data_IF_974144420079
#
_entry.id   IF_974144420079
#
_cell.length_a   1.000
_cell.length_b   1.000
_cell.length_c   1.000
_cell.angle_alpha   90.00
_cell.angle_beta   90.00
_cell.angle_gamma   90.00
#
_symmetry.space_group_name_H-M   'P 1'
#
loop_
_entity.id
_entity.type
_entity.pdbx_description
1 polymer ?
#
# COMPACT_ATOMS: atom_id res chain seq x y z
N UNK A 1 -29.82 -6.21 67.82
CA UNK A 1 -29.48 -4.74 67.68
C UNK A 1 -28.46 -4.07 66.51
N UNK A 2 -27.47 -3.35 66.61
CA UNK A 2 -27.27 -3.02 65.08
C UNK A 2 -26.03 -3.69 65.01
N UNK A 3 -25.40 -3.60 63.63
CA UNK A 3 -24.34 -3.62 62.83
C UNK A 3 -23.29 -3.25 63.38
N UNK A 4 -22.26 -3.72 62.86
CA UNK A 4 -20.74 -2.77 62.96
C UNK A 4 -19.71 -3.07 61.50
N UNK A 5 -20.15 -2.06 60.56
CA UNK A 5 -19.66 -2.35 59.02
C UNK A 5 -18.74 -1.19 58.87
N UNK A 6 -17.37 -2.07 58.79
CA UNK A 6 -16.21 -1.40 58.65
C UNK A 6 -16.48 -0.99 57.19
N UNK A 7 -16.31 0.35 57.50
CA UNK A 7 -16.30 1.33 56.10
C UNK A 7 -14.65 1.31 55.57
N UNK A 8 -14.05 0.94 54.59
CA UNK A 8 -12.95 0.94 54.11
C UNK A 8 -13.35 2.44 53.35
N UNK A 9 -12.05 3.46 54.44
CA UNK A 9 -12.19 4.65 53.97
C UNK A 9 -10.82 4.78 52.67
N UNK A 10 -11.86 4.88 51.29
CA UNK A 10 -11.31 5.52 50.47
C UNK A 10 -10.37 7.16 49.82
N UNK A 11 -8.91 6.69 50.38
CA UNK A 11 -7.95 7.79 50.24
C UNK A 11 -7.49 7.92 48.59
N UNK A 12 -7.94 8.95 47.94
CA UNK A 12 -7.71 9.53 47.06
C UNK A 12 -5.83 9.61 46.79
N UNK A 13 -5.19 8.63 46.14
CA UNK A 13 -3.94 8.09 46.15
C UNK A 13 -3.37 9.40 44.60
N UNK A 14 -2.61 9.95 44.60
CA UNK A 14 -1.97 10.71 43.07
C UNK A 14 -1.46 9.27 43.10
N UNK A 15 -1.83 9.16 41.41
CA UNK A 15 -0.94 8.47 40.61
C UNK A 15 -0.53 9.07 39.02
N UNK A 16 0.78 9.67 39.30
CA UNK A 16 1.43 10.44 38.72
C UNK A 16 2.18 9.53 37.12
N UNK A 17 1.59 9.95 36.29
CA UNK A 17 2.25 9.30 35.35
C UNK A 17 3.62 9.24 34.23
N UNK A 18 4.43 10.26 34.98
CA UNK A 18 5.92 10.56 34.35
C UNK A 18 6.96 11.08 35.51
N UNK A 19 7.99 9.72 35.41
CA UNK A 19 9.23 10.28 35.95
C UNK A 19 9.72 11.42 36.27
N UNK A 20 9.33 12.42 37.36
CA UNK A 20 9.91 13.89 37.23
C UNK A 20 9.12 14.47 38.15
N UNK A 21 9.78 15.26 39.03
CA UNK A 21 9.23 15.92 40.55
C UNK A 21 8.08 16.63 40.38
N UNK A 22 7.47 16.37 41.37
CA UNK A 22 5.83 16.78 41.80
C UNK A 22 5.72 18.14 41.27
N UNK A 23 4.91 19.04 40.88
CA UNK A 23 4.94 19.82 40.35
C UNK A 23 4.55 21.20 41.99
N UNK A 24 4.28 20.77 42.50
CA UNK A 24 3.53 21.38 43.60
C UNK A 24 4.32 20.99 44.85
N UNK A 25 5.08 21.73 45.51
CA UNK A 25 5.61 21.55 46.43
C UNK A 25 4.86 22.03 47.84
N UNK A 26 4.94 21.42 48.81
CA UNK A 26 3.84 21.66 50.14
C UNK A 26 4.71 22.39 50.87
N UNK A 27 4.51 23.03 51.42
CA UNK A 27 5.00 24.14 52.38
C UNK A 27 5.56 23.42 54.23
N UNK A 28 6.42 23.50 54.06
CA UNK A 28 7.50 22.89 55.37
C UNK A 28 6.64 22.23 56.62
N UNK A 29 5.61 23.08 56.52
CA UNK A 29 4.44 21.98 57.81
C UNK A 29 3.07 21.30 57.33
N UNK A 30 3.71 20.81 55.67
CA UNK A 30 2.33 20.38 55.42
C UNK A 30 0.83 20.86 55.33
N UNK A 31 1.25 21.88 54.98
CA UNK A 31 -0.38 22.66 54.95
C UNK A 31 0.01 23.41 53.69
N UNK A 32 -1.52 23.17 53.09
CA UNK A 32 -1.55 23.79 51.53
C UNK A 32 -1.74 25.37 51.73
N UNK A 33 -0.49 26.45 50.91
CA UNK A 33 -0.82 27.89 50.66
C UNK A 33 -2.37 28.17 50.38
N UNK A 34 -2.63 29.21 50.97
CA UNK A 34 -3.82 29.61 50.95
C UNK A 34 -3.66 30.16 49.75
N UNK A 35 -4.84 29.67 49.08
CA UNK A 35 -4.91 30.26 47.23
C UNK A 35 -5.12 31.82 46.85
N UNK A 36 -4.48 32.57 47.22
CA UNK A 36 -4.99 33.93 46.77
C UNK A 36 -5.18 33.92 45.40
N UNK A 37 -6.37 34.36 45.34
CA UNK A 37 -7.44 34.10 44.06
C UNK A 37 -7.08 35.37 43.33
N UNK A 38 -5.79 36.24 42.71
CA UNK A 38 -5.06 36.96 41.80
C UNK A 38 -6.68 35.96 40.88
N UNK A 39 -7.62 37.06 40.86
CA UNK A 39 -8.60 36.95 39.62
C UNK A 39 -8.09 37.64 38.21
N UNK A 40 -6.98 36.46 37.86
CA UNK A 40 -6.43 36.46 36.30
C UNK A 40 -7.75 36.72 35.56
N UNK A 41 -8.11 37.80 34.84
CA UNK A 41 -9.25 38.17 34.10
C UNK A 41 -8.98 37.29 33.27
N UNK A 42 -10.02 35.98 33.24
CA UNK A 42 -9.89 34.94 32.10
C UNK A 42 -9.96 35.55 30.80
N UNK A 43 -9.08 34.98 30.27
CA UNK A 43 -9.21 35.22 28.48
C UNK A 43 -10.59 35.38 28.16
N UNK A 44 -11.30 36.20 28.07
CA UNK A 44 -12.92 36.25 27.45
C UNK A 44 -12.43 34.83 26.63
N UNK A 45 -13.55 33.97 26.85
CA UNK A 45 -13.64 32.83 25.58
C UNK A 45 -14.74 33.25 25.11
N UNK A 46 -13.50 34.09 23.80
CA UNK A 46 -14.67 33.94 22.59
C UNK A 46 -15.90 33.56 22.07
N UNK A 47 -16.81 33.00 22.65
CA UNK A 47 -18.28 32.28 21.91
C UNK A 47 -18.29 32.96 20.78
N UNK A 48 -17.92 33.62 20.39
CA UNK A 48 -17.73 34.53 18.73
C UNK A 48 -17.11 33.58 17.33
N UNK A 49 -16.68 32.54 17.60
CA UNK A 49 -16.94 31.51 16.83
C UNK A 49 -18.03 31.45 15.74
N UNK A 50 -18.64 31.94 15.22
CA UNK A 50 -20.02 31.66 14.71
C UNK A 50 -19.57 30.43 13.98
N UNK A 51 -20.34 29.22 13.75
CA UNK A 51 -20.20 28.17 13.05
C UNK A 51 -19.91 28.77 11.54
N UNK A 52 -18.80 28.60 10.68
CA UNK A 52 -18.72 28.61 9.50
C UNK A 52 -19.64 28.12 9.09
N UNK A 53 -20.01 29.66 8.26
CA UNK A 53 -21.20 29.52 7.64
C UNK A 53 -20.73 28.11 6.04
N UNK A 54 -20.87 26.99 6.56
CA UNK A 54 -20.40 26.36 5.16
C UNK A 54 -21.35 26.74 4.36
N UNK A 55 -20.10 27.02 2.85
CA UNK A 55 -20.74 27.06 1.64
C UNK A 55 -21.51 26.19 1.21
N UNK A 56 -22.45 26.33 0.72
CA UNK A 56 -23.75 25.47 0.17
C UNK A 56 -23.67 24.23 -1.09
N UNK A 57 -22.71 25.51 -1.68
CA UNK A 57 -21.92 24.90 -3.12
C UNK A 57 -20.86 23.96 -3.11
N UNK A 58 -20.57 23.87 -1.67
CA UNK A 58 -19.31 23.06 -1.71
C UNK A 58 -19.97 21.41 -0.77
N UNK A 59 -21.43 21.69 -0.46
CA UNK A 59 -22.58 20.20 -0.11
C UNK A 59 -23.30 19.93 -1.10
N UNK A 60 -23.41 20.28 -1.89
CA UNK A 60 -23.88 20.06 -3.24
C UNK A 60 -23.16 19.57 -4.36
N UNK A 61 -21.58 20.22 -4.52
CA UNK A 61 -20.81 19.49 -5.03
C UNK A 61 -19.91 18.36 -4.71
N UNK A 62 -19.65 18.34 -3.08
CA UNK A 62 -19.53 16.94 -2.84
C UNK A 62 -20.53 16.12 -3.21
N UNK A 63 -21.98 16.20 -2.91
CA UNK A 63 -23.13 15.29 -3.42
C UNK A 63 -23.00 15.09 -4.59
N UNK A 64 -23.11 16.00 -5.39
CA UNK A 64 -22.34 15.81 -6.84
C UNK A 64 -21.48 14.81 -7.69
N UNK A 65 -20.29 15.07 -6.67
CA UNK A 65 -19.48 14.22 -6.85
C UNK A 65 -19.39 12.75 -6.35
N UNK A 66 -19.79 12.88 -5.18
CA UNK A 66 -20.73 11.11 -4.75
C UNK A 66 -21.31 10.33 -5.75
N UNK A 67 -21.86 11.12 -6.21
CA UNK A 67 -23.31 10.60 -6.88
C UNK A 67 -22.48 9.99 -8.59
N UNK A 68 -21.83 11.24 -9.23
CA UNK A 68 -20.85 10.81 -10.64
C UNK A 68 -19.59 9.59 -10.26
N UNK A 69 -19.03 9.89 -8.96
CA UNK A 69 -18.21 8.36 -8.45
C UNK A 69 -18.96 7.26 -7.98
N UNK A 70 -20.10 6.85 -7.79
CA UNK A 70 -20.63 5.82 -7.98
C UNK A 70 -21.31 5.37 -9.19
N UNK A 71 -21.70 6.51 -10.11
CA UNK A 71 -22.07 5.93 -11.17
C UNK A 71 -21.31 5.67 -12.17
N UNK A 72 -19.75 6.35 -11.96
CA UNK A 72 -18.59 5.76 -12.17
C UNK A 72 -17.98 4.70 -12.20
N UNK A 73 -18.29 4.18 -11.06
CA UNK A 73 -17.49 2.78 -10.35
C UNK A 73 -18.83 1.89 -11.37
N UNK A 74 -20.20 2.07 -11.42
CA UNK A 74 -21.04 1.08 -12.49
C UNK A 74 -20.27 0.87 -13.91
N UNK A 75 -19.21 1.81 -14.59
CA UNK A 75 -19.02 1.28 -16.00
C UNK A 75 -17.48 0.97 -15.95
N UNK A 76 -16.75 0.86 -14.60
CA UNK A 76 -15.62 0.37 -14.00
C UNK A 76 -15.77 -1.26 -13.71
N UNK A 77 -15.80 -2.09 -15.02
CA UNK A 77 -15.22 -3.68 -14.21
C UNK A 77 -13.76 -4.06 -13.87
N UNK A 78 -14.31 -4.10 -12.38
CA UNK A 78 -13.51 -4.33 -11.58
C UNK A 78 -12.39 -5.63 -11.61
N UNK A 79 -13.19 -6.36 -12.63
CA UNK A 79 -12.94 -7.95 -12.71
C UNK A 79 -11.92 -8.01 -13.74
N UNK A 80 -12.69 -6.87 -14.83
CA UNK A 80 -11.54 -6.57 -16.07
C UNK A 80 -9.83 -6.05 -15.20
N UNK A 81 -10.19 -5.60 -14.34
CA UNK A 81 -8.80 -4.84 -14.23
C UNK A 81 -7.95 -5.85 -13.11
N UNK A 82 -8.83 -6.95 -12.41
CA UNK A 82 -7.89 -7.69 -10.90
C UNK A 82 -7.44 -8.65 -12.91
N UNK A 83 -8.31 -9.51 -13.83
CA UNK A 83 -8.38 -10.93 -14.81
C UNK A 83 -7.00 -9.94 -15.23
N UNK A 84 -6.74 -9.18 -15.80
CA UNK A 84 -5.35 -8.35 -16.62
C UNK A 84 -3.98 -8.27 -15.88
N UNK A 85 -4.42 -8.13 -14.20
CA UNK A 85 -3.31 -7.90 -13.59
C UNK A 85 -2.72 -9.49 -13.39
N UNK A 86 -3.86 -10.12 -12.98
CA UNK A 86 -3.83 -11.79 -12.78
C UNK A 86 -3.28 -12.67 -14.41
N UNK A 87 -3.59 -12.03 -15.12
CA UNK A 87 -3.26 -13.11 -16.46
C UNK A 87 -1.70 -12.52 -16.43
N UNK A 88 -1.17 -11.01 -16.27
CA UNK A 88 0.14 -10.39 -16.23
C UNK A 88 1.06 -11.70 -15.65
N UNK A 89 0.91 -12.09 -13.78
CA UNK A 89 1.39 -12.82 -13.13
C UNK A 89 1.61 -14.02 -14.21
N UNK A 90 0.12 -14.80 -13.96
CA UNK A 90 0.49 -16.28 -14.25
C UNK A 90 1.49 -16.51 -15.80
N UNK A 91 1.21 -15.66 -16.26
CA UNK A 91 2.09 -15.55 -17.40
C UNK A 91 2.88 -15.56 -17.70
N UNK A 92 3.93 -14.29 -16.61
CA UNK A 92 5.06 -14.72 -16.02
C UNK A 92 5.81 -15.83 -15.32
N UNK A 93 4.90 -16.18 -14.92
CA UNK A 93 5.42 -17.39 -14.10
C UNK A 93 5.53 -18.79 -14.40
N UNK A 94 4.44 -18.89 -15.58
CA UNK A 94 4.80 -19.93 -16.86
C UNK A 94 5.82 -19.33 -17.53
N UNK A 95 6.23 -18.50 -17.70
CA UNK A 95 7.67 -18.37 -18.60
C UNK A 95 8.84 -18.54 -17.90
N UNK A 96 8.92 -18.53 -16.43
CA UNK A 96 9.96 -18.42 -16.02
C UNK A 96 10.14 -20.06 -15.34
N UNK A 97 8.86 -21.08 -15.00
CA UNK A 97 9.10 -22.67 -14.19
C UNK A 97 9.29 -23.12 -15.66
N UNK A 98 8.77 -22.85 -16.85
CA UNK A 98 9.22 -23.79 -18.47
C UNK A 98 10.39 -23.64 -19.16
N UNK A 99 10.66 -22.26 -18.79
CA UNK A 99 11.93 -21.69 -20.16
C UNK A 99 12.89 -21.62 -19.06
N UNK A 100 13.13 -21.07 -17.58
CA UNK A 100 14.19 -20.62 -17.25
C UNK A 100 15.06 -21.72 -16.51
N UNK A 101 13.81 -22.58 -15.75
CA UNK A 101 13.95 -23.68 -15.23
C UNK A 101 14.51 -25.04 -15.55
N UNK A 102 13.96 -25.39 -16.52
CA UNK A 102 14.15 -26.53 -17.19
C UNK A 102 15.45 -27.28 -17.43
N UNK A 103 16.28 -26.26 -18.23
CA UNK A 103 17.61 -26.69 -18.88
C UNK A 103 18.97 -26.76 -18.20
N UNK A 104 19.47 -28.52 -18.37
CA UNK A 104 20.26 -28.42 -17.67
C UNK A 104 21.75 -27.96 -18.31
N UNK A 105 21.20 -27.48 -19.44
CA UNK A 105 22.50 -27.52 -20.40
C UNK A 105 23.29 -25.54 -19.75
N UNK A 106 23.65 -25.45 -20.73
CA UNK A 106 24.63 -23.91 -20.79
C UNK A 106 23.49 -23.08 -21.19
N UNK A 107 23.76 -21.86 -20.27
CA UNK A 107 22.35 -21.04 -20.92
C UNK A 107 22.63 -20.31 -21.23
N UNK A 108 21.16 -20.23 -22.24
CA UNK A 108 20.82 -19.90 -23.41
C UNK A 108 20.81 -18.44 -23.25
N UNK A 109 20.96 -17.80 -25.01
CA UNK A 109 20.83 -16.25 -24.41
C UNK A 109 19.70 -15.48 -24.23
N UNK A 110 18.45 -16.36 -24.85
CA UNK A 110 17.27 -15.73 -24.17
C UNK A 110 16.81 -16.14 -22.65
N UNK A 111 17.68 -17.26 -22.40
CA UNK A 111 17.47 -17.54 -20.43
C UNK A 111 18.13 -16.00 -19.79
N UNK A 112 18.84 -15.93 -20.10
CA UNK A 112 19.70 -14.78 -19.57
C UNK A 112 18.73 -13.74 -19.54
N UNK A 113 18.45 -12.99 -20.82
CA UNK A 113 17.31 -11.89 -20.63
C UNK A 113 16.19 -12.07 -20.00
N UNK A 114 15.62 -13.20 -19.57
CA UNK A 114 14.79 -13.90 -18.98
C UNK A 114 14.85 -13.28 -17.64
N UNK A 115 15.99 -13.97 -17.17
CA UNK A 115 16.94 -13.69 -15.82
C UNK A 115 16.84 -11.89 -15.79
N UNK A 116 17.15 -11.43 -16.88
CA UNK A 116 17.23 -9.69 -16.27
C UNK A 116 15.96 -9.19 -16.12
N UNK A 117 14.98 -9.81 -16.78
CA UNK A 117 13.58 -8.92 -16.91
C UNK A 117 13.01 -9.91 -15.46
N UNK A 118 12.95 -10.54 -14.58
CA UNK A 118 12.64 -10.77 -13.59
C UNK A 118 13.59 -10.35 -12.38
N UNK A 119 14.84 -9.63 -12.63
CA UNK A 119 15.40 -8.64 -11.75
C UNK A 119 15.08 -7.71 -11.86
N UNK A 120 14.86 -7.13 -12.80
CA UNK A 120 14.38 -5.66 -13.18
C UNK A 120 13.41 -5.55 -12.71
N UNK A 121 11.77 -6.51 -12.80
CA UNK A 121 10.77 -6.37 -12.30
C UNK A 121 10.76 -6.21 -10.87
N UNK A 122 12.23 -7.05 -9.72
CA UNK A 122 11.94 -7.12 -8.85
C UNK A 122 12.41 -5.67 -7.73
N UNK A 123 13.24 -5.44 -8.53
CA UNK A 123 13.79 -3.30 -8.70
C UNK A 123 12.55 -2.80 -8.92
N UNK A 124 11.18 -3.28 -9.64
CA UNK A 124 10.56 -2.35 -9.42
C UNK A 124 11.10 -1.24 -11.00
N UNK A 125 11.75 -1.62 -12.12
CA UNK A 125 12.38 -1.49 -13.30
C UNK A 125 11.46 -1.93 -14.49
N UNK A 126 10.07 -1.76 -14.71
CA UNK A 126 8.98 -2.10 -15.62
C UNK A 126 9.48 -1.60 -16.99
N UNK A 127 10.57 -0.42 -17.18
CA UNK A 127 11.27 -0.35 -18.58
C UNK A 127 11.89 -1.04 -18.98
N UNK A 128 13.27 -1.39 -17.78
CA UNK A 128 14.31 -2.15 -18.43
C UNK A 128 13.50 -3.83 -18.16
N UNK A 129 12.56 -3.87 -17.44
CA UNK A 129 11.56 -5.24 -17.98
C UNK A 129 11.14 -5.87 -19.37
N UNK A 130 10.64 -4.72 -19.36
CA UNK A 130 9.72 -4.27 -20.89
C UNK A 130 10.74 -4.32 -22.55
N UNK A 131 12.44 -4.35 -22.18
CA UNK A 131 12.86 -4.02 -23.44
C UNK A 131 13.77 -5.44 -23.30
N UNK A 132 13.99 -5.96 -22.11
CA UNK A 132 14.44 -7.43 -22.00
C UNK A 132 13.63 -8.25 -23.08
N UNK A 133 11.99 -8.16 -22.48
CA UNK A 133 11.34 -8.99 -23.01
C UNK A 133 11.24 -9.07 -25.09
N UNK A 134 11.31 -7.34 -25.46
CA UNK A 134 11.27 -7.12 -26.64
C UNK A 134 12.88 -7.67 -26.90
N UNK A 135 13.74 -7.99 -26.57
CA UNK A 135 14.75 -8.50 -27.33
C UNK A 135 14.76 -10.09 -27.20
N UNK A 136 14.03 -10.73 -26.81
CA UNK A 136 13.48 -11.88 -26.18
C UNK A 136 12.80 -12.21 -27.40
N UNK A 137 11.63 -11.41 -28.04
CA UNK A 137 10.84 -11.11 -28.81
C UNK A 137 11.97 -10.98 -30.28
N UNK A 138 12.35 -10.27 -30.15
CA UNK A 138 13.43 -9.93 -31.42
C UNK A 138 14.41 -11.03 -31.87
N UNK A 139 15.03 -11.60 -30.84
CA UNK A 139 15.73 -13.05 -30.96
C UNK A 139 14.47 -13.86 -31.57
N UNK A 140 13.58 -14.76 -31.19
CA UNK A 140 12.47 -15.32 -31.44
C UNK A 140 12.31 -15.14 -32.87
N UNK A 141 11.85 -13.70 -32.98
CA UNK A 141 11.64 -13.76 -34.63
C UNK A 141 12.83 -13.86 -35.26
N UNK A 142 14.20 -13.34 -35.19
CA UNK A 142 15.14 -13.74 -36.17
C UNK A 142 15.34 -14.99 -36.85
N UNK A 143 15.37 -15.41 -35.33
CA UNK A 143 15.36 -17.81 -36.04
C UNK A 143 14.05 -18.07 -36.24
N UNK A 144 13.32 -17.47 -36.35
CA UNK A 144 11.84 -18.02 -36.80
C UNK A 144 11.60 -18.30 -38.38
N UNK A 145 12.67 -17.80 -38.71
CA UNK A 145 13.33 -17.98 -40.65
C UNK A 145 13.31 -19.85 -40.61
N UNK A 146 13.22 -20.30 -39.27
CA UNK A 146 14.06 -21.67 -39.34
C UNK A 146 13.13 -22.74 -38.83
N UNK A 147 12.36 -23.22 -39.59
CA UNK A 147 11.33 -24.42 -39.63
C UNK A 147 11.21 -25.38 -38.58
N UNK A 148 12.44 -25.65 -38.46
CA UNK A 148 13.10 -27.04 -37.61
C UNK A 148 13.91 -26.83 -36.56
N UNK A 149 14.03 -25.50 -35.85
CA UNK A 149 14.95 -25.24 -35.10
C UNK A 149 14.76 -24.09 -34.12
N UNK A 150 13.89 -24.33 -33.71
CA UNK A 150 13.39 -22.92 -32.29
C UNK A 150 14.34 -22.97 -31.12
N UNK A 151 14.61 -21.44 -31.04
CA UNK A 151 15.68 -21.35 -29.79
C UNK A 151 15.66 -21.98 -28.82
N UNK A 152 14.40 -22.29 -28.33
CA UNK A 152 13.89 -22.96 -26.69
C UNK A 152 13.70 -24.50 -27.45
N UNK A 153 14.40 -24.92 -28.38
CA UNK A 153 14.82 -26.46 -28.92
C UNK A 153 12.91 -26.82 -29.88
N UNK A 154 12.10 -26.23 -29.93
CA UNK A 154 11.06 -26.22 -30.89
C UNK A 154 10.14 -25.55 -31.63
N UNK A 155 9.92 -25.72 -32.20
CA UNK A 155 9.30 -24.02 -33.46
C UNK A 155 7.97 -24.21 -32.14
N UNK A 156 7.08 -25.51 -31.24
CA UNK A 156 5.84 -25.11 -30.65
C UNK A 156 6.32 -24.37 -29.09
N UNK A 157 7.33 -24.60 -28.71
CA UNK A 157 7.62 -23.44 -27.35
C UNK A 157 8.02 -22.21 -27.90
N UNK A 158 8.70 -21.92 -29.00
CA UNK A 158 8.90 -20.75 -29.61
C UNK A 158 7.48 -20.00 -29.28
N UNK A 159 6.64 -20.79 -30.21
CA UNK A 159 5.46 -19.84 -30.24
C UNK A 159 4.50 -20.03 -28.93
N UNK A 160 4.65 -20.87 -27.79
CA UNK A 160 4.13 -21.11 -26.42
C UNK A 160 4.87 -19.51 -26.18
N UNK A 161 6.10 -19.23 -26.07
CA UNK A 161 7.22 -18.41 -25.20
C UNK A 161 6.29 -16.62 -25.85
N UNK A 162 6.56 -16.76 -27.00
CA UNK A 162 5.77 -15.44 -28.19
C UNK A 162 4.67 -14.76 -27.26
N UNK A 163 3.34 -15.70 -27.40
CA UNK A 163 1.66 -15.53 -26.73
C UNK A 163 2.09 -15.37 -25.41
N UNK A 164 3.20 -15.74 -24.12
CA UNK A 164 2.93 -15.16 -23.23
C UNK A 164 3.79 -13.76 -23.01
N UNK A 165 4.86 -13.48 -23.95
CA UNK A 165 5.39 -12.39 -23.82
C UNK A 165 4.91 -11.37 -24.21
N UNK A 166 3.72 -12.02 -25.19
CA UNK A 166 2.54 -10.74 -25.78
C UNK A 166 1.74 -10.52 -24.76
N UNK A 167 1.41 -11.38 -23.74
CA UNK A 167 0.68 -10.72 -22.88
C UNK A 167 1.16 -9.46 -22.10
N UNK A 168 2.64 -10.28 -21.77
CA UNK A 168 3.31 -9.71 -20.74
C UNK A 168 3.61 -7.97 -21.48
N UNK A 169 3.43 -8.11 -22.91
CA UNK A 169 3.96 -6.45 -23.23
C UNK A 169 2.87 -5.57 -23.95
N UNK A 170 1.44 -6.90 -24.02
CA UNK A 170 -0.21 -5.97 -24.38
C UNK A 170 -0.58 -5.25 -23.26
N UNK A 171 -0.95 -3.79 -23.66
CA UNK A 171 -1.40 -2.88 -22.34
C UNK A 171 -2.45 -3.15 -21.03
#
# INVERSE_FOLDING_TARGET
LKKGEATSRTVAKFITDRKGETLVRLGEDGHLPELALAEVTAPKHDKNKRPARGNPALIYGALGFSLLASLAMMFLDPAAMDERSESKTVARQSVMRDFVGGDKGPIKPYQQLLRDAGLAQSRGDFKSERDAYRRVLRLLNSEDKNPFTGITGTAEDDDRLKKHLAVLLGR
#
